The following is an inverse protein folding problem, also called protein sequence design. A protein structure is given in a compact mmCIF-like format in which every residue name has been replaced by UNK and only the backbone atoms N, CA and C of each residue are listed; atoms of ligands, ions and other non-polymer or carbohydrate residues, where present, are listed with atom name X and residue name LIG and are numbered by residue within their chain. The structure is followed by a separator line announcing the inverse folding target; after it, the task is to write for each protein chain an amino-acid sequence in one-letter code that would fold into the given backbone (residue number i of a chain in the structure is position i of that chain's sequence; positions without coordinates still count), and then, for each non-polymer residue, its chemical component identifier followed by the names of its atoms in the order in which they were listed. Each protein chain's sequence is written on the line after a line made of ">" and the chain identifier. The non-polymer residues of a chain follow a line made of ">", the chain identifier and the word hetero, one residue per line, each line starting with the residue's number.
data_IF_202200336944
#
_entry.id   IF_202200336944
#
_cell.length_a   1.000
_cell.length_b   1.000
_cell.length_c   1.000
_cell.angle_alpha   90.00
_cell.angle_beta   90.00
_cell.angle_gamma   90.00
#
_symmetry.space_group_name_H-M   'P 1'
#
loop_
_entity.id
_entity.type
_entity.pdbx_description
1 polymer ?
#
# COMPACT_ATOMS: atom_id res chain seq x y z
N UNK A 1 22.05 -0.19 -15.71
CA UNK A 1 22.29 -1.58 -14.70
C UNK A 1 22.17 -1.29 -13.26
N UNK A 2 21.58 -2.64 -12.26
CA UNK A 2 21.53 -2.40 -11.52
C UNK A 2 22.96 -2.66 -10.60
N UNK A 3 23.41 -1.48 -9.29
CA UNK A 3 24.57 -1.59 -8.64
C UNK A 3 24.50 -1.96 -7.19
N UNK A 4 25.05 -3.62 -7.43
CA UNK A 4 24.95 -4.30 -5.76
C UNK A 4 26.14 -3.73 -4.58
N UNK A 5 25.29 -2.98 -3.57
CA UNK A 5 26.32 -2.03 -2.53
C UNK A 5 25.93 -3.00 -1.03
N UNK A 6 26.83 -3.11 -0.42
CA UNK A 6 26.60 -3.57 0.79
C UNK A 6 26.24 -2.53 1.49
N UNK A 7 25.11 -2.02 1.71
CA UNK A 7 24.52 -1.23 3.30
C UNK A 7 24.51 -1.77 4.35
N UNK A 8 25.06 -1.82 4.99
CA UNK A 8 25.24 -1.72 6.85
C UNK A 8 23.85 -1.37 7.27
N UNK A 9 23.29 -1.73 8.54
CA UNK A 9 22.06 -0.95 8.96
C UNK A 9 22.70 0.50 9.46
N UNK A 10 23.46 0.66 9.70
CA UNK A 10 23.99 1.93 10.11
C UNK A 10 24.49 2.84 8.72
N UNK A 11 25.05 2.11 7.83
CA UNK A 11 25.17 3.09 6.70
C UNK A 11 23.94 3.53 5.60
N UNK A 12 22.96 2.91 5.90
CA UNK A 12 21.60 2.83 5.26
C UNK A 12 20.95 4.25 5.99
N UNK A 13 21.13 4.18 7.49
CA UNK A 13 20.29 5.50 8.06
C UNK A 13 21.24 6.77 7.67
N UNK A 14 22.33 6.70 8.01
CA UNK A 14 23.32 7.66 7.06
C UNK A 14 23.11 8.13 6.14
N UNK A 15 23.14 7.32 4.97
CA UNK A 15 22.56 7.30 3.41
C UNK A 15 21.70 8.31 3.45
N UNK A 16 20.48 7.57 3.93
CA UNK A 16 18.98 8.68 4.17
C UNK A 16 19.03 9.60 4.42
N UNK A 17 19.88 10.04 5.49
CA UNK A 17 20.24 11.87 6.33
C UNK A 17 20.41 12.02 5.16
N UNK A 18 22.04 11.80 4.44
CA UNK A 18 22.70 12.45 4.05
C UNK A 18 22.01 12.99 2.35
N UNK A 19 20.71 11.95 1.98
CA UNK A 19 19.91 12.38 0.81
C UNK A 19 18.92 13.24 1.43
N UNK A 20 18.68 13.68 2.41
CA UNK A 20 17.39 14.38 3.31
C UNK A 20 16.30 13.51 2.91
N UNK A 21 16.21 12.12 2.67
CA UNK A 21 14.99 11.34 2.36
C UNK A 21 14.17 11.43 4.33
N UNK A 22 13.00 11.96 4.35
CA UNK A 22 12.43 11.50 5.36
C UNK A 22 12.01 10.15 5.40
N UNK A 23 12.05 9.30 4.58
CA UNK A 23 11.69 7.18 5.02
C UNK A 23 12.13 6.50 4.08
N UNK A 24 12.61 5.32 4.94
CA UNK A 24 13.23 4.33 4.07
C UNK A 24 12.38 3.28 4.02
N UNK A 25 12.14 3.29 2.53
CA UNK A 25 11.48 1.78 2.09
C UNK A 25 12.04 0.47 1.98
N UNK A 26 11.53 -1.11 2.29
CA UNK A 26 12.22 -1.91 2.27
C UNK A 26 11.01 -2.34 1.54
N UNK A 27 11.79 -2.81 0.29
CA UNK A 27 10.56 -3.00 -0.97
C UNK A 27 11.70 -4.46 -2.40
N UNK A 28 10.72 -4.57 -3.50
CA UNK A 28 10.99 -5.18 -4.11
C UNK A 28 11.13 -6.58 -3.70
N UNK A 29 12.35 -6.99 -3.16
CA UNK A 29 12.76 -8.01 -2.58
C UNK A 29 11.69 -8.24 -1.12
N UNK A 30 11.19 -9.61 -0.81
CA UNK A 30 9.55 -9.55 0.46
C UNK A 30 10.83 -9.63 1.79
N UNK A 31 10.42 -7.77 2.40
CA UNK A 31 11.05 -7.78 3.62
C UNK A 31 11.25 -8.33 4.45
N UNK A 32 10.09 -9.50 4.64
CA UNK A 32 10.02 -10.69 5.27
C UNK A 32 10.89 -11.43 5.57
N UNK A 33 11.73 -11.91 4.61
CA UNK A 33 12.65 -12.69 4.20
C UNK A 33 14.14 -12.23 4.63
N UNK A 34 14.29 -10.97 4.87
CA UNK A 34 15.47 -10.24 5.65
C UNK A 34 14.93 -9.78 6.52
N UNK A 35 14.14 -10.23 7.77
CA UNK A 35 13.55 -9.93 8.69
C UNK A 35 14.56 -9.07 9.76
N UNK A 36 15.56 -9.84 10.12
CA UNK A 36 16.27 -9.20 10.86
C UNK A 36 17.32 -8.43 10.41
N UNK A 37 17.63 -8.01 9.13
CA UNK A 37 17.75 -6.95 8.78
C UNK A 37 17.18 -5.63 8.55
N UNK A 38 15.46 -5.78 8.22
CA UNK A 38 14.55 -4.92 8.44
C UNK A 38 14.28 -4.28 9.52
N UNK A 39 14.47 -5.16 10.76
CA UNK A 39 13.99 -4.97 12.34
C UNK A 39 15.27 -4.14 12.48
N UNK A 40 16.58 -4.33 12.55
CA UNK A 40 17.38 -3.86 12.91
C UNK A 40 17.85 -2.73 12.57
N UNK A 41 18.04 -2.23 11.59
CA UNK A 41 17.91 -1.27 10.48
C UNK A 41 16.88 -0.18 11.18
N UNK A 42 15.53 -0.88 11.43
CA UNK A 42 14.24 -0.12 10.98
C UNK A 42 14.42 0.78 12.97
N UNK A 43 14.99 0.08 13.81
CA UNK A 43 15.19 0.53 15.03
C UNK A 43 16.06 1.86 14.69
N UNK A 44 17.39 1.20 14.32
CA UNK A 44 18.43 2.75 14.10
C UNK A 44 18.02 3.76 13.30
N UNK A 45 17.07 3.36 12.14
CA UNK A 45 16.52 4.45 11.39
C UNK A 45 15.57 5.58 12.17
N UNK A 46 14.22 4.75 12.80
CA UNK A 46 13.39 5.19 14.01
C UNK A 46 14.03 6.08 15.11
N UNK A 47 14.72 5.72 16.02
CA UNK A 47 16.03 6.53 16.59
C UNK A 47 16.66 7.40 16.37
N UNK A 48 16.91 7.71 14.77
CA UNK A 48 17.22 8.68 14.23
C UNK A 48 16.01 9.56 13.27
N UNK A 49 14.97 9.51 13.87
CA UNK A 49 13.62 10.15 13.13
C UNK A 49 13.52 9.89 11.83
N UNK A 50 14.04 8.81 11.14
CA UNK A 50 13.44 8.37 9.64
C UNK A 50 12.31 7.72 9.93
N UNK A 51 10.89 7.63 9.69
CA UNK A 51 10.11 7.14 9.00
C UNK A 51 10.09 5.10 7.81
N UNK A 52 9.99 4.12 8.87
CA UNK A 52 10.23 2.91 8.14
C UNK A 52 9.01 2.63 6.78
N UNK A 53 9.30 2.18 6.25
CA UNK A 53 7.87 1.83 4.98
C UNK A 53 8.21 0.22 5.23
N UNK A 54 7.12 -0.55 5.35
CA UNK A 54 6.96 -2.15 4.40
C UNK A 54 6.40 -2.36 3.13
N UNK A 55 7.28 -2.60 2.65
CA UNK A 55 6.39 -3.12 1.33
C UNK A 55 6.31 -4.35 0.77
N UNK A 56 5.26 -5.61 1.12
CA UNK A 56 5.15 -6.63 1.21
C UNK A 56 4.18 -7.44 1.10
N UNK A 57 4.23 -8.98 0.99
CA UNK A 57 3.06 -10.01 0.29
C UNK A 57 2.08 -10.09 1.71
N UNK A 58 2.89 -10.00 2.74
CA UNK A 58 2.33 -9.90 4.58
C UNK A 58 2.10 -11.25 5.02
N UNK A 59 3.10 -12.17 4.46
CA UNK A 59 3.07 -13.38 4.97
C UNK A 59 3.59 -13.41 5.61
N UNK A 60 3.67 -13.57 6.93
CA UNK A 60 4.01 -14.15 8.12
C UNK A 60 3.73 -14.22 9.45
N UNK A 61 4.07 -14.87 10.27
CA UNK A 61 3.65 -15.14 11.72
C UNK A 61 3.19 -13.56 12.70
N UNK A 62 2.26 -14.23 13.52
CA UNK A 62 1.61 -12.85 14.07
C UNK A 62 2.80 -12.20 15.22
N UNK A 63 3.27 -13.13 16.12
CA UNK A 63 4.44 -12.72 17.29
C UNK A 63 5.93 -11.86 16.52
N UNK A 64 6.34 -12.20 15.14
CA UNK A 64 7.06 -11.38 14.58
C UNK A 64 6.61 -10.46 14.06
N UNK A 65 5.52 -10.35 13.69
CA UNK A 65 5.09 -9.31 12.93
C UNK A 65 4.77 -7.78 14.04
N UNK A 66 4.07 -8.62 15.15
CA UNK A 66 4.03 -7.17 16.20
C UNK A 66 5.49 -6.75 16.39
N UNK A 67 6.56 -7.41 16.04
CA UNK A 67 8.07 -6.78 16.52
C UNK A 67 8.26 -5.66 15.51
N UNK A 68 8.25 -6.37 14.39
CA UNK A 68 7.99 -5.58 13.08
C UNK A 68 7.18 -4.16 13.10
N UNK A 69 5.89 -4.03 13.77
CA UNK A 69 4.94 -2.96 13.98
C UNK A 69 5.94 -1.91 14.57
N UNK A 70 6.66 -2.26 15.73
CA UNK A 70 7.02 -1.65 17.11
C UNK A 70 8.04 -0.26 16.06
N UNK A 71 8.22 -0.83 14.84
CA UNK A 71 9.57 -0.17 14.36
C UNK A 71 9.34 0.55 13.23
N UNK A 72 8.16 -0.26 12.13
CA UNK A 72 7.71 0.34 11.20
C UNK A 72 6.55 1.40 11.73
N UNK A 73 6.72 2.36 10.24
CA UNK A 73 5.55 3.70 10.61
C UNK A 73 4.09 3.01 9.30
N UNK A 74 4.62 2.95 8.43
CA UNK A 74 3.55 2.56 7.49
C UNK A 74 4.03 1.08 6.60
N UNK A 75 2.90 0.66 5.70
CA UNK A 75 2.87 -0.47 4.99
C UNK A 75 1.89 -0.40 4.17
N UNK A 76 2.51 -0.38 3.07
CA UNK A 76 1.71 -1.25 1.88
C UNK A 76 2.03 -2.86 1.86
N UNK A 77 0.46 -3.32 1.90
CA UNK A 77 0.32 -5.16 1.90
C UNK A 77 -0.19 -5.57 0.50
N UNK A 78 0.42 -6.56 -0.01
CA UNK A 78 -0.64 -6.90 -1.38
C UNK A 78 -1.94 -7.91 -0.95
N UNK A 79 -3.17 -7.29 -0.82
CA UNK A 79 -3.90 -8.45 -0.85
C UNK A 79 -4.52 -8.35 -2.04
N UNK A 80 -3.70 -9.76 -3.06
CA UNK A 80 -3.82 -9.94 -4.13
C UNK A 80 -5.02 -10.36 -5.00
N UNK A 81 -5.68 -11.00 -3.94
CA UNK A 81 -7.22 -11.78 -4.26
C UNK A 81 -8.38 -11.65 -2.91
N UNK A 82 -9.29 -11.90 -2.90
CA UNK A 82 -10.69 -12.51 -2.10
C UNK A 82 -11.22 -13.73 -2.51
N UNK A 83 -10.69 -15.01 -3.54
CA UNK A 83 -10.78 -15.94 -3.85
C UNK A 83 -9.38 -16.45 -3.20
N UNK A 84 -9.75 -17.81 -2.58
CA UNK A 84 -9.27 -18.44 -1.90
C UNK A 84 -8.30 -19.83 -2.67
N UNK A 85 -8.45 -19.68 -4.47
CA UNK A 85 -7.99 -20.86 -4.80
C UNK A 85 -7.14 -20.04 -5.58
N UNK A 86 -7.38 -18.65 -5.89
CA UNK A 86 -6.01 -17.75 -6.34
C UNK A 86 -4.98 -17.71 -6.06
N UNK A 87 -5.71 -17.09 -4.31
CA UNK A 87 -4.42 -16.82 -3.42
C UNK A 87 -3.52 -18.15 -2.96
N UNK A 88 -3.90 -19.61 -3.44
CA UNK A 88 -3.08 -20.58 -3.10
C UNK A 88 -2.37 -21.22 -3.99
N UNK A 89 -2.93 -21.59 -5.04
CA UNK A 89 -2.52 -21.59 -6.34
C UNK A 89 -1.93 -21.14 -6.95
N UNK A 90 -1.65 -19.55 -7.21
CA UNK A 90 -0.95 -18.78 -7.90
C UNK A 90 -0.19 -17.50 -7.00
N UNK A 91 -0.35 -17.14 -6.21
CA UNK A 91 -0.04 -16.96 -4.65
C UNK A 91 1.17 -17.56 -3.36
N UNK A 92 0.86 -18.63 -3.40
CA UNK A 92 0.91 -19.34 -2.77
C UNK A 92 0.94 -19.27 -1.39
N UNK A 93 -0.07 -18.51 -0.92
CA UNK A 93 -0.53 -17.71 0.36
C UNK A 93 -1.90 -18.23 0.29
N UNK A 94 -2.43 -18.49 2.12
CA UNK A 94 -3.99 -18.21 2.51
C UNK A 94 -4.60 -17.24 2.94
N UNK A 95 -5.50 -16.38 2.18
CA UNK A 95 -5.86 -15.12 2.30
C UNK A 95 -6.29 -15.12 3.55
N UNK A 96 -6.65 -16.08 5.09
CA UNK A 96 -6.71 -15.36 6.25
C UNK A 96 -5.43 -15.35 7.04
N UNK A 97 -4.48 -15.71 6.28
CA UNK A 97 -3.01 -14.91 7.04
C UNK A 97 -2.31 -13.36 6.63
N UNK A 98 -3.15 -13.01 5.53
CA UNK A 98 -3.22 -11.95 4.71
C UNK A 98 -3.68 -10.88 5.89
N UNK A 99 -5.48 -11.44 5.62
CA UNK A 99 -6.09 -10.31 6.59
C UNK A 99 -5.89 -10.31 7.97
N UNK A 100 -5.21 -11.09 8.71
CA UNK A 100 -4.76 -10.86 10.08
C UNK A 100 -3.32 -10.43 9.83
N UNK A 101 -2.29 -10.35 9.23
CA UNK A 101 -1.06 -9.49 8.97
C UNK A 101 -1.73 -7.88 8.91
N UNK A 102 -2.78 -7.57 8.23
CA UNK A 102 -3.30 -6.22 7.76
C UNK A 102 -4.43 -5.69 9.26
N UNK A 103 -4.91 -6.74 9.71
CA UNK A 103 -5.52 -6.55 11.05
C UNK A 103 -4.56 -5.91 12.36
N UNK A 104 -3.59 -6.51 12.56
CA UNK A 104 -2.40 -6.88 13.50
C UNK A 104 -1.61 -5.72 13.41
N UNK A 105 -1.62 -5.16 11.77
CA UNK A 105 -0.53 -3.64 11.59
C UNK A 105 -1.67 -2.78 12.07
N UNK A 106 -2.85 -2.64 11.90
CA UNK A 106 -3.63 -1.51 11.92
C UNK A 106 -4.30 -1.44 13.47
N UNK A 107 -4.06 -2.68 14.67
CA UNK A 107 -4.04 -2.68 15.51
C UNK A 107 -2.84 -2.06 16.76
N UNK A 108 -1.91 -2.28 16.07
CA UNK A 108 -0.22 -2.04 16.71
C UNK A 108 -0.04 -0.34 15.95
N UNK A 109 -1.29 0.58 15.21
CA UNK A 109 -0.66 1.50 14.60
C UNK A 109 0.25 1.94 13.28
N UNK A 110 0.14 0.77 12.92
CA UNK A 110 0.79 1.45 11.63
C UNK A 110 -0.07 1.67 10.51
N UNK A 111 0.47 2.78 9.86
CA UNK A 111 -0.21 2.79 8.70
C UNK A 111 -0.42 2.30 7.78
N UNK A 112 -1.38 1.63 7.01
CA UNK A 112 -1.42 0.79 6.26
C UNK A 112 -2.28 1.11 5.13
N UNK A 113 -1.72 1.07 3.57
CA UNK A 113 -2.40 0.98 2.39
C UNK A 113 -2.60 -0.33 1.98
N UNK A 114 -3.10 -0.59 0.76
CA UNK A 114 -3.72 -2.07 0.29
C UNK A 114 -3.15 -1.72 -1.49
N UNK A 115 -2.34 -2.76 -1.57
CA UNK A 115 -2.06 -2.92 -2.94
C UNK A 115 -2.89 -4.16 -3.49
N UNK A 116 -4.14 -3.99 -4.66
CA UNK A 116 -4.17 -5.22 -5.43
C UNK A 116 -4.58 -5.18 -7.00
N UNK A 117 -2.97 -5.94 -7.03
CA UNK A 117 -2.68 -5.95 -8.85
C UNK A 117 -3.83 -7.03 -9.59
N UNK A 118 -4.38 -6.34 -10.36
CA UNK A 118 -5.58 -6.79 -10.96
C UNK A 118 -4.91 -7.33 -12.38
N UNK A 119 -5.27 -8.84 -12.54
CA UNK A 119 -4.73 -9.70 -13.33
C UNK A 119 -6.05 -10.34 -14.31
N UNK A 120 -6.20 -9.81 -15.63
CA UNK A 120 -7.06 -10.35 -16.18
C UNK A 120 -7.54 -11.51 -16.37
N UNK A 121 -8.80 -12.24 -16.18
CA UNK A 121 -9.56 -13.48 -15.82
C UNK A 121 -8.48 -14.58 -15.06
N UNK A 122 -8.25 -14.30 -13.98
CA UNK A 122 -7.78 -14.60 -12.47
C UNK A 122 -8.26 -13.66 -11.46
N UNK A 123 -7.96 -12.70 -11.43
CA UNK A 123 -8.94 -11.72 -9.92
C UNK A 123 -9.11 -10.68 -10.57
N UNK A 124 -10.40 -10.63 -11.73
CA UNK A 124 -10.78 -9.48 -12.15
C UNK A 124 -12.21 -9.77 -11.80
N UNK A 125 -12.78 -10.39 -10.72
CA UNK A 125 -14.28 -10.74 -10.45
C UNK A 125 -14.41 -9.43 -9.90
N UNK A 126 -15.55 -8.93 -10.03
CA UNK A 126 -16.03 -7.57 -9.56
C UNK A 126 -17.01 -8.08 -8.33
N UNK A 127 -17.26 -9.44 -7.96
CA UNK A 127 -18.03 -9.98 -6.62
C UNK A 127 -16.95 -10.02 -5.75
N UNK A 128 -15.47 -10.37 -6.22
CA UNK A 128 -14.90 -10.69 -5.33
C UNK A 128 -14.07 -9.51 -4.62
N UNK A 129 -13.96 -8.22 -5.31
CA UNK A 129 -13.36 -7.31 -4.96
C UNK A 129 -14.23 -6.23 -4.11
N UNK A 130 -15.60 -6.53 -4.62
CA UNK A 130 -16.76 -6.32 -3.64
C UNK A 130 -16.90 -6.63 -2.22
N UNK A 131 -16.58 -8.21 -1.91
CA UNK A 131 -16.27 -8.50 -0.92
C UNK A 131 -14.85 -8.00 -0.14
N UNK A 132 -13.92 -7.96 -0.63
CA UNK A 132 -12.78 -7.28 0.04
C UNK A 132 -13.32 -5.91 0.62
N UNK A 133 -13.14 -4.80 -0.58
CA UNK A 133 -14.03 -3.63 0.10
C UNK A 133 -14.75 -3.65 1.30
N UNK A 134 -16.11 -4.39 1.40
CA UNK A 134 -16.68 -4.40 2.20
C UNK A 134 -15.75 -5.23 3.80
N UNK A 135 -15.06 -5.94 3.10
CA UNK A 135 -14.01 -6.48 4.63
C UNK A 135 -13.15 -5.60 4.94
N UNK A 136 -12.32 -4.35 4.01
CA UNK A 136 -11.46 -3.98 4.62
C UNK A 136 -12.72 -2.02 5.73
N UNK A 137 -13.48 -2.34 4.76
CA UNK A 137 -14.31 -1.06 5.45
C UNK A 137 -14.68 -1.54 6.95
N UNK A 138 -14.94 -2.79 6.99
CA UNK A 138 -15.53 -3.57 8.29
C UNK A 138 -14.33 -3.58 9.34
N UNK A 139 -13.09 -4.64 8.83
CA UNK A 139 -12.34 -4.37 9.72
C UNK A 139 -11.40 -3.48 9.91
N UNK A 140 -10.72 -2.74 9.10
CA UNK A 140 -9.64 -1.69 9.23
C UNK A 140 -9.69 -0.05 9.14
N UNK A 141 -11.53 -0.11 8.76
CA UNK A 141 -12.06 1.42 8.34
C UNK A 141 -12.14 1.85 7.03
N UNK A 142 -13.07 2.64 6.87
CA UNK A 142 -13.22 3.50 5.59
C UNK A 142 -12.01 4.15 4.83
N UNK A 143 -11.15 4.81 6.06
CA UNK A 143 -10.02 5.52 5.50
C UNK A 143 -8.41 4.92 5.41
N UNK A 144 -8.56 3.57 5.22
CA UNK A 144 -7.46 2.38 4.65
C UNK A 144 -7.40 2.49 3.13
N UNK A 145 -6.45 3.05 2.66
CA UNK A 145 -6.21 3.55 1.32
C UNK A 145 -5.75 2.00 0.20
N UNK A 146 -6.70 1.71 -0.58
CA UNK A 146 -6.86 0.12 -1.50
C UNK A 146 -6.44 1.22 -3.15
N UNK A 147 -4.86 0.69 -3.55
CA UNK A 147 -4.60 0.75 -4.83
C UNK A 147 -5.17 -0.44 -5.94
N UNK A 148 -5.87 -0.29 -6.67
CA UNK A 148 -5.85 -1.08 -7.89
C UNK A 148 -4.91 -0.54 -8.83
N UNK A 149 -4.12 -1.80 -9.02
CA UNK A 149 -2.57 -1.67 -10.17
C UNK A 149 -3.08 -2.43 -11.21
N UNK A 150 -2.59 -2.01 -12.01
CA UNK A 150 -2.78 -2.41 -14.31
C UNK A 150 -1.50 -3.72 -13.85
N UNK A 151 -2.16 -4.67 -14.27
CA UNK A 151 -0.71 -6.10 -14.66
C UNK A 151 -0.37 -5.50 -16.25
N UNK A 152 1.13 -6.22 -16.38
CA UNK A 152 1.56 -5.97 -17.91
C UNK A 152 2.00 -7.68 -18.02
N UNK A 153 1.87 -7.97 -19.31
CA UNK A 153 1.75 -9.23 -19.28
C UNK A 153 3.24 -9.59 -19.56
N UNK A 154 4.10 -10.38 -18.76
CA UNK A 154 5.35 -10.34 -18.27
C UNK A 154 5.53 -12.08 -17.87
N UNK A 155 6.97 -12.57 -17.86
CA UNK A 155 7.94 -13.81 -17.59
C UNK A 155 6.81 -14.69 -17.91
N UNK A 156 6.00 -15.48 -16.94
CA UNK A 156 4.92 -16.78 -17.15
C UNK A 156 3.82 -16.72 -17.36
N UNK A 157 2.99 -15.04 -17.44
CA UNK A 157 1.86 -14.88 -17.48
C UNK A 157 1.90 -13.96 -18.70
N UNK A 158 2.66 -14.49 -20.03
CA UNK A 158 2.62 -13.76 -21.50
C UNK A 158 1.55 -13.73 -22.16
N UNK A 159 0.95 -15.28 -21.80
CA UNK A 159 -0.31 -15.40 -22.34
C UNK A 159 -1.56 -14.48 -22.34
N UNK A 160 -1.76 -13.39 -21.25
CA UNK A 160 -2.50 -13.06 -20.88
C UNK A 160 -2.49 -11.31 -21.16
N UNK A 161 -3.54 -10.49 -22.21
CA UNK A 161 -3.19 -8.94 -22.25
C UNK A 161 -3.18 -8.34 -20.99
N UNK A 162 -2.70 -6.72 -20.95
CA UNK A 162 -2.51 -5.89 -19.83
C UNK A 162 -4.13 -5.56 -19.31
N UNK A 163 -4.26 -5.44 -17.96
CA UNK A 163 -5.66 -4.92 -17.51
C UNK A 163 -6.00 -3.99 -18.30
N UNK A 164 -7.34 -4.09 -18.95
CA UNK A 164 -8.32 -2.63 -19.48
C UNK A 164 -8.29 -1.78 -17.93
N UNK A 165 -8.22 -0.55 -18.63
CA UNK A 165 -8.24 0.38 -17.67
C UNK A 165 -9.57 0.44 -16.80
N UNK A 166 -10.18 0.32 -18.38
CA UNK A 166 -12.09 0.27 -17.71
C UNK A 166 -12.19 -0.91 -16.45
N UNK A 167 -11.83 -2.23 -16.40
CA UNK A 167 -11.66 -3.07 -15.13
C UNK A 167 -11.43 -2.02 -13.90
N UNK A 168 -10.30 -1.50 -14.23
CA UNK A 168 -9.55 -0.67 -12.80
C UNK A 168 -10.35 0.33 -12.48
N UNK A 169 -11.40 0.92 -13.40
CA UNK A 169 -12.41 2.03 -12.94
C UNK A 169 -13.44 1.56 -12.59
N UNK A 170 -13.90 0.41 -12.69
CA UNK A 170 -15.04 -0.69 -12.31
C UNK A 170 -14.86 -0.65 -10.96
N UNK A 171 -13.44 -1.88 -10.82
CA UNK A 171 -12.80 -1.95 -9.92
C UNK A 171 -12.89 -0.98 -8.02
N UNK A 172 -12.32 0.08 -8.85
CA UNK A 172 -12.42 1.29 -8.05
C UNK A 172 -13.88 1.81 -7.88
N UNK A 173 -15.13 1.66 -8.65
CA UNK A 173 -16.44 2.39 -8.19
C UNK A 173 -17.06 1.30 -7.32
N UNK A 174 -16.63 0.03 -7.35
CA UNK A 174 -17.31 -0.75 -6.88
C UNK A 174 -16.56 -0.61 -5.25
N UNK A 175 -15.39 -0.31 -5.18
CA UNK A 175 -14.67 0.05 -4.01
C UNK A 175 -14.89 1.35 -3.42
N UNK A 176 -15.37 2.09 -4.05
CA UNK A 176 -15.54 3.55 -3.25
C UNK A 176 -17.73 3.28 -2.90
N UNK A 177 -18.30 2.46 -3.95
CA UNK A 177 -19.55 2.18 -3.55
C UNK A 177 -20.04 1.45 -1.95
N UNK A 178 -18.85 0.68 -1.83
CA UNK A 178 -18.65 0.13 -0.48
C UNK A 178 -18.59 0.76 0.55
N UNK A 179 -17.74 2.27 0.48
CA UNK A 179 -17.84 3.11 1.34
C UNK A 179 -16.39 3.32 1.90
N UNK A 180 -15.41 3.30 0.90
CA UNK A 180 -13.84 3.16 1.37
C UNK A 180 -13.56 4.78 0.81
N UNK A 181 -13.14 5.48 1.31
CA UNK A 181 -12.62 7.19 1.25
C UNK A 181 -11.87 7.45 0.01
N UNK A 182 -10.19 6.63 -0.10
CA UNK A 182 -9.50 6.26 -0.56
C UNK A 182 -9.29 5.10 -1.60
N UNK A 183 -9.55 5.62 -2.52
CA UNK A 183 -9.35 4.38 -4.14
C UNK A 183 -8.62 4.63 -5.23
N UNK A 184 -7.73 4.16 -5.39
CA UNK A 184 -6.96 4.79 -5.98
C UNK A 184 -6.48 3.50 -7.62
N UNK A 185 -6.37 4.36 -8.43
CA UNK A 185 -5.55 3.54 -9.90
C UNK A 185 -4.26 4.03 -9.86
N UNK A 186 -3.14 2.61 -9.99
CA UNK A 186 -2.43 3.26 -10.54
C UNK A 186 -1.82 2.37 -11.35
N UNK A 187 0.03 2.31 -12.06
CA UNK A 187 0.27 1.93 -12.90
C UNK A 187 -0.32 2.45 -14.53
N UNK A 188 -0.84 3.53 -14.80
CA UNK A 188 -1.39 4.02 -15.40
C UNK A 188 -1.17 5.71 -16.12
N UNK A 189 -1.30 6.06 -17.16
CA UNK A 189 -0.75 7.25 -17.36
C UNK A 189 -2.56 7.73 -16.96
N UNK A 190 -3.53 7.99 -16.23
CA UNK A 190 -4.57 8.36 -16.38
C UNK A 190 -4.87 9.33 -14.79
N UNK A 191 -5.50 10.27 -15.94
CA UNK A 191 -4.98 11.70 -14.78
C UNK A 191 -6.88 11.39 -13.78
N UNK A 192 -6.87 12.34 -12.32
CA UNK A 192 -7.95 12.06 -11.16
C UNK A 192 -7.90 10.73 -10.71
N UNK A 193 -7.12 9.22 -11.20
CA UNK A 193 -7.94 7.85 -10.39
C UNK A 193 -6.29 8.19 -8.99
N UNK A 194 -5.26 8.87 -9.71
CA UNK A 194 -4.22 8.76 -8.46
C UNK A 194 -4.08 10.14 -7.14
N UNK A 195 -4.82 11.31 -7.67
CA UNK A 195 -5.21 12.15 -6.74
C UNK A 195 -6.29 11.99 -5.45
N UNK A 196 -6.13 12.36 -4.55
CA UNK A 196 -6.48 12.54 -2.97
C UNK A 196 -7.56 13.28 -3.18
N UNK A 197 -8.74 13.03 -2.99
CA UNK A 197 -10.06 13.98 -3.06
C UNK A 197 -10.55 13.76 -1.37
N UNK A 198 -11.24 15.05 -0.76
CA UNK A 198 -11.64 14.94 0.18
C UNK A 198 -12.58 14.16 0.46
N UNK A 199 -13.14 13.49 1.38
CA UNK A 199 -14.21 12.97 1.49
C UNK A 199 -15.26 12.80 1.92
N UNK A 200 -15.35 14.44 2.97
CA UNK A 200 -16.19 15.47 2.98
C UNK A 200 -16.96 16.35 1.98
N UNK A 201 -15.80 17.29 1.50
CA UNK A 201 -16.29 18.24 0.85
C UNK A 201 -15.90 17.83 -1.32
N UNK A 202 -15.30 16.67 -0.56
CA UNK A 202 -15.09 16.35 -2.57
C UNK A 202 -14.15 17.15 -3.38
N UNK A 203 -13.41 18.11 -2.59
CA UNK A 203 -11.97 18.49 -3.35
C UNK A 203 -10.88 17.62 -3.29
N UNK A 204 -10.57 17.71 -4.73
CA UNK A 204 -8.88 17.35 -4.11
C UNK A 204 -8.07 18.11 -3.40
N UNK A 205 -7.40 17.22 -2.61
CA UNK A 205 -6.49 17.70 -1.46
C UNK A 205 -5.33 17.40 -1.97
N UNK A 206 -5.10 16.38 -3.00
CA UNK A 206 -3.13 16.00 -3.40
C UNK A 206 -3.74 15.59 -4.91
N UNK A 207 -2.87 16.48 -5.63
CA UNK A 207 -3.05 16.41 -7.18
C UNK A 207 -1.48 15.47 -7.08
N UNK A 208 -1.74 14.40 -7.89
CA UNK A 208 -0.63 14.07 -8.68
C UNK A 208 -0.41 13.71 -10.33
N UNK A 209 0.71 13.53 -10.68
CA UNK A 209 0.79 13.06 -12.17
C UNK A 209 1.96 12.07 -11.67
N UNK A 210 1.91 10.83 -11.59
CA UNK A 210 2.46 9.50 -11.35
C UNK A 210 3.21 9.72 -10.35
N UNK A 211 4.28 9.72 -10.22
CA UNK A 211 5.11 10.18 -8.57
C UNK A 211 5.42 11.66 -8.24
N UNK A 212 5.07 12.39 -9.37
CA UNK A 212 5.10 14.07 -8.80
C UNK A 212 3.55 14.50 -7.84
N UNK A 213 3.61 14.80 -7.32
CA UNK A 213 3.03 15.93 -6.32
C UNK A 213 2.67 17.17 -7.23
N UNK A 214 1.64 17.69 -7.48
CA UNK A 214 1.62 18.61 -8.12
C UNK A 214 1.00 19.80 -7.70
N UNK A 215 0.29 19.49 -6.62
CA UNK A 215 -0.54 20.12 -5.48
C UNK A 215 -0.85 19.55 -4.23
N UNK A 216 -1.01 19.80 -3.25
CA UNK A 216 -1.05 19.56 -1.65
C UNK A 216 -1.94 20.63 -1.13
N UNK A 217 -3.30 20.61 -1.12
CA UNK A 217 -4.33 21.39 -0.33
C UNK A 217 -4.51 20.49 1.17
N UNK A 218 -3.46 20.42 1.81
CA UNK A 218 -3.83 19.13 3.07
C UNK A 218 -3.24 20.14 3.68
N UNK A 219 -3.28 20.95 5.07
CA UNK A 219 -2.40 21.26 5.73
C UNK A 219 -1.47 20.46 6.67
N UNK A 220 -0.42 21.05 7.17
CA UNK A 220 0.42 20.08 8.02
C UNK A 220 0.14 19.13 8.95
N UNK A 221 -0.99 19.82 9.59
CA UNK A 221 -1.74 19.39 10.71
C UNK A 221 -2.89 18.05 10.38
N UNK A 222 -2.47 17.59 9.12
CA UNK A 222 -3.87 16.66 8.07
C UNK A 222 -5.03 17.11 8.14
N UNK A 223 -5.46 18.68 7.88
CA UNK A 223 -6.49 18.85 7.25
C UNK A 223 -6.35 19.38 6.29
N UNK A 224 -7.74 19.22 5.16
CA UNK A 224 -8.22 19.93 4.28
C UNK A 224 -8.55 21.14 4.55
N UNK A 225 -7.40 22.25 3.56
CA UNK A 225 -7.72 23.23 3.36
C UNK A 225 -8.70 24.00 3.07
N UNK A 226 -9.47 23.57 2.16
CA UNK A 226 -11.35 23.70 1.81
C UNK A 226 -12.19 23.66 2.96
N UNK A 227 -12.04 22.57 3.55
CA UNK A 227 -13.49 22.65 4.93
C UNK A 227 -12.77 21.83 6.08
N UNK A 228 -11.91 21.81 6.28
CA UNK A 228 -10.77 21.59 8.23
C UNK A 228 -11.38 19.72 8.32
N UNK A 229 -12.18 19.23 7.41
CA UNK A 229 -11.96 17.89 7.12
C UNK A 229 -10.38 17.10 7.52
N UNK A 230 -10.41 16.04 8.20
CA UNK A 230 -9.25 15.69 8.38
C UNK A 230 -8.97 14.60 7.09
N UNK A 231 -7.99 14.39 6.60
CA UNK A 231 -7.26 13.51 5.48
C UNK A 231 -6.82 12.82 6.18
N UNK A 232 -6.84 11.43 6.17
CA UNK A 232 -5.96 10.28 6.75
C UNK A 232 -4.80 10.01 6.02
N UNK A 233 -3.73 9.47 6.58
CA UNK A 233 -2.35 9.70 6.25
C UNK A 233 -1.19 10.28 7.49
N UNK A 234 0.17 10.34 7.54
CA UNK A 234 0.68 10.44 8.13
C UNK A 234 0.99 11.88 7.61
N UNK A 235 1.26 12.72 8.30
CA UNK A 235 1.64 14.60 8.00
C UNK A 235 2.53 14.99 8.96
N UNK A 236 3.59 15.73 8.48
CA UNK A 236 4.71 16.26 9.04
C UNK A 236 4.53 17.74 8.48
#
# INVERSE_FOLDING_TARGET
>A
ETVNQMLTNNNLTVTAKQNNCASIAYTYTEPIVFYEYVLDAGKIAKENGLLNILVTGGKINAEPLKKLCKVASAANVDLKSFDNRYMKEVCAQELDNILQTLTIMRQEGVWVEITNLIVPTLNDNMGDIRRMAKWIKSNLGSDVPIHFSRFWPQYKLRSLYPTPIEILKQAREVAMAEGLNYVYVGNVPEEDTESTVCPNCKNKVIKRIGYKIIQNNVASNGKCQFCGHGIAGIWS
#
